data_IF_621023098374
#
_entry.id   IF_621023098374
#
_cell.length_a   1.000
_cell.length_b   1.000
_cell.length_c   1.000
_cell.angle_alpha   90.00
_cell.angle_beta   90.00
_cell.angle_gamma   90.00
#
_symmetry.space_group_name_H-M   'P 1'
#
loop_
_entity.id
_entity.type
_entity.pdbx_description
1 polymer ?
#
# COMPACT_ATOMS: atom_id res chain seq x y z
N UNK A 1 2.57 15.47 1.08
CA UNK A 1 4.07 14.79 1.05
C UNK A 1 5.03 15.74 0.01
N UNK A 2 6.18 16.28 0.77
CA UNK A 2 6.92 16.89 -0.38
C UNK A 2 8.12 16.23 -1.13
N UNK A 3 7.60 16.22 -2.40
CA UNK A 3 8.55 15.82 -3.44
C UNK A 3 9.10 16.66 -4.37
N UNK A 4 10.35 16.52 -4.70
CA UNK A 4 11.11 17.48 -5.78
C UNK A 4 11.07 18.72 -5.41
N UNK A 5 10.34 19.57 -4.55
CA UNK A 5 9.99 20.98 -4.55
C UNK A 5 8.17 20.94 -4.49
N UNK A 6 7.37 20.27 -5.09
CA UNK A 6 6.45 20.51 -4.77
C UNK A 6 5.76 19.63 -3.90
N UNK A 7 4.68 20.56 -3.04
CA UNK A 7 3.45 19.75 -1.99
C UNK A 7 2.57 18.90 -2.83
N UNK A 8 2.59 17.63 -2.54
CA UNK A 8 1.36 17.20 -2.76
C UNK A 8 0.59 16.64 -1.67
N UNK A 9 -0.83 17.00 -1.60
CA UNK A 9 -1.68 16.34 -0.33
C UNK A 9 -2.35 15.05 -1.04
N UNK A 10 -2.13 13.94 -0.21
CA UNK A 10 -1.97 12.51 -0.60
C UNK A 10 -3.33 12.34 0.34
N UNK A 11 -4.99 12.69 -0.18
CA UNK A 11 -5.83 11.99 0.94
C UNK A 11 -6.72 10.61 0.63
N UNK A 12 -5.60 10.22 1.30
CA UNK A 12 -6.33 8.78 1.52
C UNK A 12 -7.80 8.10 2.70
N UNK A 13 -8.45 7.36 2.42
CA UNK A 13 -9.77 6.72 3.31
C UNK A 13 -9.43 5.17 3.42
N UNK A 14 -9.65 4.65 4.44
CA UNK A 14 -9.71 3.52 5.13
C UNK A 14 -10.87 3.24 4.52
N UNK A 15 -10.83 2.17 3.47
CA UNK A 15 -12.16 1.55 2.83
C UNK A 15 -12.34 -0.10 3.44
N UNK A 16 -11.86 -0.80 4.33
CA UNK A 16 -11.75 -2.01 4.71
C UNK A 16 -10.73 -2.09 5.92
N UNK A 17 -11.25 -3.09 6.65
CA UNK A 17 -10.21 -3.80 7.79
C UNK A 17 -10.42 -5.43 7.58
N UNK A 18 -9.28 -5.55 7.73
CA UNK A 18 -9.44 -6.88 7.38
C UNK A 18 -9.04 -8.06 9.05
N UNK A 19 -9.74 -8.25 9.72
CA UNK A 19 -9.59 -8.93 11.03
C UNK A 19 -9.79 -10.81 10.95
N UNK A 20 -9.05 -11.19 10.60
CA UNK A 20 -9.66 -12.57 10.69
C UNK A 20 -8.68 -13.44 11.92
N UNK A 21 -9.00 -14.11 12.75
CA UNK A 21 -8.26 -14.43 14.33
C UNK A 21 -8.54 -16.27 14.01
N UNK A 22 -9.42 -16.34 13.37
CA UNK A 22 -9.52 -18.08 13.31
C UNK A 22 -8.62 -18.83 12.47
N UNK A 23 -8.50 -20.15 12.33
CA UNK A 23 -8.05 -21.16 11.67
C UNK A 23 -6.40 -21.04 11.89
N UNK A 24 -5.70 -22.02 11.16
CA UNK A 24 -4.14 -22.13 11.11
C UNK A 24 -3.69 -21.08 10.79
N UNK A 25 -4.17 -19.90 10.09
CA UNK A 25 -3.33 -18.87 9.76
C UNK A 25 -4.45 -17.28 10.23
N UNK A 26 -3.39 -16.68 10.80
CA UNK A 26 -4.34 -15.20 11.51
C UNK A 26 -3.84 -14.34 10.17
N UNK A 27 -4.96 -13.21 9.97
CA UNK A 27 -4.82 -12.31 9.30
C UNK A 27 -5.37 -11.01 9.95
N UNK A 28 -4.29 -10.00 9.54
CA UNK A 28 -4.40 -8.50 10.07
C UNK A 28 -4.14 -7.54 8.65
N UNK A 29 -5.09 -6.46 8.49
CA UNK A 29 -4.92 -5.87 7.56
C UNK A 29 -5.78 -4.49 7.79
N UNK A 30 -5.29 -3.56 6.19
CA UNK A 30 -6.35 -2.72 6.03
C UNK A 30 -6.28 -2.24 4.30
N UNK A 31 -7.18 -1.75 3.72
CA UNK A 31 -7.19 -1.11 2.46
C UNK A 31 -7.24 0.04 2.55
N UNK A 32 -6.86 1.05 1.75
CA UNK A 32 -6.70 2.38 1.63
C UNK A 32 -7.09 2.77 0.55
N UNK A 33 -8.01 3.56 -0.17
CA UNK A 33 -8.07 4.08 -1.42
C UNK A 33 -7.72 5.76 -1.58
N UNK A 34 -7.40 6.04 -2.29
CA UNK A 34 -7.28 7.66 -2.93
C UNK A 34 -8.26 8.21 -3.44
N UNK A 35 -9.08 9.41 -2.74
CA UNK A 35 -10.30 10.07 -3.03
C UNK A 35 -10.44 10.66 -4.42
N UNK A 36 -11.89 10.67 -4.90
CA UNK A 36 -11.66 11.16 -6.36
C UNK A 36 -11.33 12.27 -6.69
N UNK A 37 -10.84 13.38 -5.68
CA UNK A 37 -10.25 14.68 -6.03
C UNK A 37 -8.64 14.61 -6.27
N UNK A 38 -8.16 12.70 -6.20
CA UNK A 38 -6.40 12.79 -6.76
C UNK A 38 -6.26 12.75 -8.22
N UNK A 39 -5.81 12.97 -9.04
CA UNK A 39 -5.51 12.90 -10.39
C UNK A 39 -5.20 11.12 -10.96
N UNK A 40 -4.79 10.36 -10.03
CA UNK A 40 -5.09 8.71 -9.92
C UNK A 40 -5.97 8.29 -9.05
N UNK A 41 -6.80 7.07 -9.04
CA UNK A 41 -7.43 6.40 -8.30
C UNK A 41 -6.90 5.04 -8.28
N UNK A 42 -6.93 4.83 -6.94
CA UNK A 42 -5.94 3.38 -6.42
C UNK A 42 -6.24 3.19 -5.35
N UNK A 43 -6.09 1.65 -4.83
CA UNK A 43 -6.42 0.95 -3.36
C UNK A 43 -4.88 0.41 -3.32
N UNK A 44 -4.41 0.81 -1.93
CA UNK A 44 -3.36 0.06 -1.63
C UNK A 44 -3.72 -0.84 -0.07
N UNK A 45 -3.27 -1.73 -0.06
CA UNK A 45 -3.62 -2.86 1.13
C UNK A 45 -2.63 -3.24 1.63
N UNK A 46 -2.08 -3.35 2.74
CA UNK A 46 -1.30 -3.82 3.74
C UNK A 46 -1.79 -4.93 4.49
N UNK A 47 -0.80 -6.32 4.02
CA UNK A 47 -1.65 -7.74 5.03
C UNK A 47 -0.57 -8.17 6.01
N UNK A 48 -0.70 -8.45 7.02
CA UNK A 48 0.03 -9.52 8.04
C UNK A 48 -0.55 -10.73 7.98
N UNK A 49 -0.13 -11.80 8.11
CA UNK A 49 -0.58 -13.06 7.99
C UNK A 49 0.22 -13.69 9.10
N UNK A 50 -0.08 -14.29 9.76
CA UNK A 50 0.70 -15.25 11.24
C UNK A 50 0.48 -16.91 10.80
N UNK A 51 1.22 -17.94 10.32
CA UNK A 51 0.88 -19.02 10.01
C UNK A 51 1.32 -19.98 10.79
N UNK A 52 0.61 -20.48 12.20
CA UNK A 52 0.64 -19.95 13.49
C UNK A 52 1.52 -22.19 13.61
N UNK A 53 1.57 -22.74 11.85
CA UNK A 53 1.76 -24.04 12.24
C UNK A 53 3.68 -24.25 12.42
N UNK A 54 4.17 -23.36 11.49
CA UNK A 54 5.05 -23.01 11.39
C UNK A 54 6.14 -21.29 12.14
N UNK A 55 5.28 -20.80 12.45
CA UNK A 55 5.45 -19.24 13.06
C UNK A 55 5.52 -18.62 12.25
N UNK A 56 5.59 -18.51 10.99
CA UNK A 56 6.20 -17.63 9.86
C UNK A 56 4.85 -16.57 9.60
N UNK A 57 5.39 -15.28 9.78
CA UNK A 57 5.31 -14.34 9.10
C UNK A 57 5.12 -13.38 8.42
N UNK A 58 4.05 -13.31 7.21
CA UNK A 58 4.16 -12.90 5.95
C UNK A 58 3.93 -11.37 6.35
N UNK A 59 4.34 -10.51 5.31
CA UNK A 59 3.78 -9.17 5.07
C UNK A 59 3.91 -8.99 3.82
N UNK A 60 2.48 -8.36 3.34
CA UNK A 60 1.90 -8.39 2.14
C UNK A 60 1.21 -7.07 2.21
N UNK A 61 1.98 -6.07 0.60
CA UNK A 61 1.42 -4.67 -0.13
C UNK A 61 0.88 -5.31 -1.34
N UNK A 62 -0.22 -4.92 -1.44
CA UNK A 62 -1.05 -5.20 -2.57
C UNK A 62 -0.87 -3.95 -3.13
N UNK A 63 -0.94 -3.39 -4.10
CA UNK A 63 -1.59 -1.84 -4.65
C UNK A 63 -1.90 -1.84 -6.31
N UNK A 64 -2.85 -1.51 -6.93
CA UNK A 64 -3.17 -1.33 -8.05
C UNK A 64 -3.81 0.35 -8.13
N UNK A 65 -3.30 0.85 -9.05
CA UNK A 65 -3.94 2.25 -9.88
C UNK A 65 -4.30 2.32 -10.88
N UNK A 66 -5.34 3.40 -11.08
CA UNK A 66 -6.13 3.48 -12.81
C UNK A 66 -5.35 5.18 -12.99
N UNK A 67 -5.03 5.44 -13.99
CA UNK A 67 -4.31 7.35 -14.37
C UNK A 67 -5.80 7.66 -14.56
N UNK A 68 -5.73 8.75 -14.29
CA UNK A 68 -7.33 9.94 -14.67
C UNK A 68 -6.71 9.92 -16.22
N UNK A 69 -7.61 11.34 -16.30
CA UNK A 69 -7.53 11.87 -17.82
C UNK A 69 -6.25 12.35 -18.50
N UNK A 70 -5.35 12.29 -19.97
CA UNK A 70 -4.56 12.40 -20.35
C UNK A 70 -3.54 12.89 -19.73
N UNK A 71 -3.76 13.91 -18.55
CA UNK A 71 -2.32 14.61 -18.28
C UNK A 71 -1.74 14.08 -16.81
N UNK A 72 -2.54 13.42 -16.16
CA UNK A 72 -1.80 12.00 -15.29
C UNK A 72 -0.73 10.83 -16.24
N UNK A 73 -1.00 10.67 -17.21
CA UNK A 73 -0.08 9.43 -17.79
C UNK A 73 1.30 10.24 -18.21
N UNK A 74 1.59 11.28 -18.62
CA UNK A 74 2.76 11.73 -18.22
C UNK A 74 3.46 11.41 -17.21
N UNK A 75 2.57 12.09 -15.79
CA UNK A 75 3.03 11.84 -14.45
C UNK A 75 3.42 10.09 -13.68
N UNK A 76 2.57 9.09 -14.77
CA UNK A 76 2.27 7.66 -14.28
C UNK A 76 3.46 7.11 -14.18
N UNK A 77 4.54 7.22 -15.31
CA UNK A 77 5.82 5.91 -15.16
C UNK A 77 6.36 6.76 -14.10
N UNK A 78 6.80 7.84 -13.46
CA UNK A 78 7.13 8.81 -12.53
C UNK A 78 6.56 7.88 -11.10
N UNK A 79 5.03 8.06 -10.94
CA UNK A 79 4.29 7.87 -9.81
C UNK A 79 4.72 5.95 -9.60
N UNK A 80 4.80 5.36 -10.71
CA UNK A 80 4.84 3.54 -10.74
C UNK A 80 6.60 4.00 -10.06
N UNK A 81 7.42 4.80 -10.69
CA UNK A 81 8.73 4.34 -9.70
C UNK A 81 8.26 4.37 -8.54
N UNK A 82 7.77 6.24 -7.63
CA UNK A 82 7.64 5.98 -6.53
C UNK A 82 6.89 4.74 -5.80
N UNK A 83 5.90 4.32 -6.19
CA UNK A 83 5.23 3.03 -5.59
C UNK A 83 6.19 1.94 -5.53
N UNK A 84 6.58 1.92 -6.86
CA UNK A 84 7.72 0.37 -6.29
C UNK A 84 9.11 0.88 -5.44
N UNK A 85 9.31 2.03 -5.33
CA UNK A 85 10.16 2.66 -3.91
C UNK A 85 9.71 2.42 -3.15
N UNK A 86 8.66 3.08 -2.50
CA UNK A 86 7.87 2.54 -1.44
C UNK A 86 7.79 1.18 -0.99
N UNK A 87 6.90 0.56 -2.12
CA UNK A 87 6.90 -0.97 -1.70
C UNK A 87 8.00 -1.70 -0.95
N UNK A 88 9.64 -1.69 -1.67
CA UNK A 88 10.50 -1.92 -1.28
C UNK A 88 11.49 -1.72 0.47
N UNK A 89 10.89 -0.28 0.34
CA UNK A 89 11.00 0.24 1.40
C UNK A 89 10.37 -0.23 2.83
N UNK A 90 8.94 -0.37 2.55
CA UNK A 90 8.09 -0.56 3.24
C UNK A 90 8.78 -2.50 4.18
N UNK A 91 8.39 -3.49 2.76
CA UNK A 91 9.08 -4.62 2.79
C UNK A 91 10.57 -4.37 4.38
N UNK A 92 11.36 -3.89 3.68
CA UNK A 92 12.38 -3.46 4.21
C UNK A 92 11.98 -2.80 5.97
N UNK A 93 11.16 -2.26 6.33
CA UNK A 93 11.19 -1.86 7.41
C UNK A 93 10.41 -2.89 8.43
N UNK A 94 9.72 -3.45 7.54
CA UNK A 94 8.82 -4.72 8.45
C UNK A 94 9.84 -6.32 8.95
N UNK A 95 10.87 -6.27 7.98
CA UNK A 95 12.06 -7.50 8.27
C UNK A 95 12.56 -6.82 8.76
N UNK A 96 12.80 -5.42 9.37
CA UNK A 96 13.77 -4.76 10.27
C UNK A 96 13.26 -4.97 12.11
N UNK A 97 12.50 -5.01 11.54
CA UNK A 97 11.29 -4.90 12.81
C UNK A 97 10.52 -5.94 13.19
N UNK A 98 10.36 -6.68 12.33
CA UNK A 98 10.45 -8.49 12.92
C UNK A 98 11.95 -9.27 12.87
N UNK A 99 12.51 -9.53 14.03
CA UNK A 99 13.95 -10.19 13.74
C UNK A 99 13.98 -11.61 13.59
#
# INVERSE_FOLDING_TARGET
VRHYGFWSLNACRIVYVIDEREGAVRRYGFGYGTLSEHGERGEERFTVEWRRENDEVWYELFSFSRPGPLLSWIGYPFNRALQKRFARESLRAMAEACP
#
